data_IF_873772694466
#
_entry.id   IF_873772694466
#
_cell.length_a   1.000
_cell.length_b   1.000
_cell.length_c   1.000
_cell.angle_alpha   90.00
_cell.angle_beta   90.00
_cell.angle_gamma   90.00
#
_symmetry.space_group_name_H-M   'P 1'
#
loop_
_entity.id
_entity.type
_entity.pdbx_description
1 polymer ?
#
# COMPACT_ATOMS: atom_id res chain seq x y z
N UNK A 1 -57.04 65.69 27.08
CA UNK A 1 -56.29 64.46 27.60
C UNK A 1 -55.77 63.26 27.06
N UNK A 2 -54.39 63.31 26.84
CA UNK A 2 -54.03 62.48 25.98
C UNK A 2 -54.59 60.77 25.82
N UNK A 3 -55.18 60.12 24.63
CA UNK A 3 -55.48 58.84 24.82
C UNK A 3 -54.39 58.29 24.83
N UNK A 4 -54.48 56.81 25.41
CA UNK A 4 -53.17 55.94 25.59
C UNK A 4 -53.21 55.21 24.14
N UNK A 5 -52.57 54.47 23.69
CA UNK A 5 -52.13 54.05 22.73
C UNK A 5 -52.69 52.62 22.74
N UNK A 6 -53.76 51.69 22.14
CA UNK A 6 -54.18 50.67 21.97
C UNK A 6 -53.47 49.88 22.27
N UNK A 7 -54.10 49.14 23.64
CA UNK A 7 -53.18 47.87 23.70
C UNK A 7 -52.41 46.86 22.75
N UNK A 8 -53.22 46.81 21.92
CA UNK A 8 -52.78 45.83 20.43
C UNK A 8 -51.33 46.47 19.79
N UNK A 9 -51.25 47.52 19.68
CA UNK A 9 -49.89 48.26 19.58
C UNK A 9 -48.49 47.52 20.61
N UNK A 10 -49.00 47.89 21.68
CA UNK A 10 -47.78 47.46 22.46
C UNK A 10 -47.53 46.10 22.85
N UNK A 11 -48.35 45.09 22.36
CA UNK A 11 -48.16 44.11 22.20
C UNK A 11 -47.55 43.70 20.91
N UNK A 12 -48.11 43.93 19.91
CA UNK A 12 -47.17 43.73 18.68
C UNK A 12 -45.83 44.23 17.98
N UNK A 13 -45.11 45.60 19.32
CA UNK A 13 -43.84 45.93 19.09
C UNK A 13 -43.05 45.37 20.78
N UNK A 14 -43.83 44.79 21.12
CA UNK A 14 -43.25 43.76 22.60
C UNK A 14 -42.26 42.21 21.55
N UNK A 15 -43.75 41.41 20.47
CA UNK A 15 -43.30 40.44 20.04
C UNK A 15 -42.58 40.77 19.46
N UNK A 16 -42.25 42.01 18.34
CA UNK A 16 -41.74 42.42 17.45
C UNK A 16 -40.05 42.27 17.84
N UNK A 17 -39.96 43.08 19.07
CA UNK A 17 -38.85 43.04 19.48
C UNK A 17 -38.25 41.80 20.20
N UNK A 18 -38.79 40.69 21.15
CA UNK A 18 -39.27 39.53 20.91
C UNK A 18 -38.15 38.23 20.37
N UNK A 19 -38.79 38.82 18.89
CA UNK A 19 -38.68 38.27 17.58
C UNK A 19 -37.26 38.37 17.11
N UNK A 20 -36.95 39.40 17.07
CA UNK A 20 -35.43 40.23 17.03
C UNK A 20 -34.28 39.85 17.66
N UNK A 21 -34.86 39.71 19.18
CA UNK A 21 -33.61 39.53 19.95
C UNK A 21 -33.71 38.02 20.14
N UNK A 22 -34.42 36.74 19.64
CA UNK A 22 -34.26 35.43 19.26
C UNK A 22 -33.50 35.16 18.37
N UNK A 23 -33.83 36.23 16.68
CA UNK A 23 -33.25 36.26 16.03
C UNK A 23 -31.57 36.41 16.25
N UNK A 24 -30.94 37.21 17.13
CA UNK A 24 -30.09 37.78 16.98
C UNK A 24 -28.82 36.47 18.38
N UNK A 25 -29.30 36.35 19.04
CA UNK A 25 -29.33 34.99 20.03
C UNK A 25 -29.00 33.87 19.07
N UNK A 26 -29.97 33.57 18.55
CA UNK A 26 -29.80 32.54 16.99
C UNK A 26 -28.67 32.75 16.41
N UNK A 27 -27.97 33.91 16.09
CA UNK A 27 -26.89 33.94 15.60
C UNK A 27 -25.62 34.12 16.27
N UNK A 28 -25.75 34.46 17.27
CA UNK A 28 -24.69 34.43 18.01
C UNK A 28 -24.07 33.12 18.10
N UNK A 29 -25.19 32.48 18.54
CA UNK A 29 -24.94 30.92 18.79
C UNK A 29 -24.97 29.66 17.80
N UNK A 30 -24.98 30.31 16.31
CA UNK A 30 -24.84 29.64 15.00
C UNK A 30 -22.96 30.25 14.79
N UNK A 31 -22.77 31.45 15.07
CA UNK A 31 -21.27 31.94 15.25
C UNK A 31 -20.59 31.22 15.94
N UNK A 32 -20.96 31.21 16.86
CA UNK A 32 -19.78 30.42 17.96
C UNK A 32 -19.91 29.01 17.56
N UNK A 33 -20.70 28.41 17.30
CA UNK A 33 -20.78 26.60 16.44
C UNK A 33 -20.12 26.24 15.21
N UNK A 34 -19.84 27.66 14.77
CA UNK A 34 -19.16 27.84 13.09
C UNK A 34 -17.80 27.91 13.82
N UNK A 35 -17.42 28.38 14.69
CA UNK A 35 -16.22 29.06 15.12
C UNK A 35 -15.66 27.90 16.13
N UNK A 36 -16.66 27.03 16.41
CA UNK A 36 -15.83 26.23 17.61
C UNK A 36 -15.93 25.28 16.26
N UNK A 37 -16.15 24.54 15.08
CA UNK A 37 -16.68 23.70 14.17
C UNK A 37 -15.07 23.98 13.45
N UNK A 38 -14.76 25.76 12.99
CA UNK A 38 -13.67 25.87 12.49
C UNK A 38 -12.70 25.40 13.21
N UNK A 39 -12.53 26.07 14.52
CA UNK A 39 -11.24 25.75 15.34
C UNK A 39 -11.52 23.96 15.90
N UNK A 40 -11.81 23.33 15.66
CA UNK A 40 -11.99 21.60 15.46
C UNK A 40 -11.13 21.12 14.49
N UNK A 41 -11.19 22.01 13.20
CA UNK A 41 -10.92 21.35 11.99
C UNK A 41 -9.22 21.64 11.77
N UNK A 42 -8.65 22.96 12.61
CA UNK A 42 -7.30 23.32 12.48
C UNK A 42 -6.34 22.64 13.63
N UNK A 43 -7.08 21.75 14.54
CA UNK A 43 -5.88 20.69 15.35
C UNK A 43 -6.15 19.76 14.46
N UNK A 44 -6.52 19.21 13.43
CA UNK A 44 -5.56 17.87 12.56
C UNK A 44 -4.61 18.03 12.53
N UNK A 45 -3.49 17.06 13.38
CA UNK A 45 -1.95 16.96 13.23
C UNK A 45 -1.65 17.04 11.98
N UNK A 46 -1.04 18.34 11.18
CA UNK A 46 -0.64 18.18 9.83
C UNK A 46 0.72 16.55 9.73
N UNK A 47 0.08 15.22 9.61
CA UNK A 47 0.90 14.09 9.25
C UNK A 47 1.57 14.86 8.09
N UNK A 48 2.70 14.62 7.87
CA UNK A 48 3.44 14.60 6.52
C UNK A 48 3.48 13.64 5.50
N UNK A 49 1.91 14.24 5.02
CA UNK A 49 1.94 12.77 4.50
C UNK A 49 3.31 12.57 3.21
N UNK A 50 3.48 11.20 3.11
CA UNK A 50 4.86 10.91 1.95
C UNK A 50 4.62 11.96 0.48
N UNK A 51 5.38 12.19 -0.10
CA UNK A 51 5.23 12.90 -1.03
C UNK A 51 5.59 11.68 -2.19
N UNK A 52 4.41 11.20 -2.81
CA UNK A 52 4.57 10.27 -4.14
C UNK A 52 4.32 10.82 -5.17
N UNK A 53 5.80 10.68 -6.03
CA UNK A 53 5.61 11.41 -7.04
C UNK A 53 5.72 10.41 -8.44
N UNK A 54 6.80 9.64 -9.07
CA UNK A 54 6.63 8.98 -9.80
C UNK A 54 6.90 7.40 -9.41
N UNK A 55 7.27 7.34 -8.71
CA UNK A 55 7.71 5.71 -7.82
C UNK A 55 7.21 5.51 -6.56
N UNK A 56 6.87 4.45 -6.14
CA UNK A 56 6.74 4.18 -4.55
C UNK A 56 6.91 2.82 -4.50
N UNK A 57 7.17 2.12 -3.53
CA UNK A 57 7.07 0.93 -2.55
C UNK A 57 6.50 0.79 -1.75
N UNK A 58 5.69 -0.62 -1.71
CA UNK A 58 4.63 -1.18 -0.79
C UNK A 58 4.86 -2.48 -0.46
N UNK A 59 4.63 -2.30 0.92
CA UNK A 59 3.84 -3.57 1.96
C UNK A 59 2.92 -3.81 2.40
N UNK A 60 2.27 -4.73 2.25
CA UNK A 60 0.86 -4.85 3.35
C UNK A 60 1.32 -6.15 3.96
N UNK A 61 1.19 -5.68 5.48
CA UNK A 61 1.36 -6.91 6.40
C UNK A 61 -0.20 -6.22 7.58
N UNK A 62 -0.78 -7.43 7.90
CA UNK A 62 -1.79 -6.74 8.89
C UNK A 62 -1.26 -8.14 10.54
N UNK A 63 -0.67 -8.84 9.90
CA UNK A 63 -0.18 -9.35 11.03
C UNK A 63 1.67 -9.33 12.07
N UNK A 64 1.57 -8.41 12.65
CA UNK A 64 2.79 -8.12 13.04
C UNK A 64 3.71 -9.27 13.21
N UNK A 65 5.24 -8.86 12.51
CA UNK A 65 5.91 -10.08 13.15
C UNK A 65 7.63 -8.95 13.49
N UNK A 66 8.18 -9.38 14.78
CA UNK A 66 9.53 -8.69 14.90
C UNK A 66 10.30 -8.64 13.30
N UNK A 67 10.43 -9.41 12.64
CA UNK A 67 11.10 -8.59 11.46
C UNK A 67 10.91 -7.52 11.06
N UNK A 68 9.31 -7.37 10.70
CA UNK A 68 8.56 -6.92 9.42
C UNK A 68 9.38 -4.95 9.52
N UNK A 69 9.58 -4.16 10.87
CA UNK A 69 10.31 -3.05 11.14
C UNK A 69 11.50 -3.27 10.11
N UNK A 70 12.60 -4.51 10.88
CA UNK A 70 13.77 -4.20 10.22
C UNK A 70 13.65 -4.45 8.58
N UNK A 71 13.04 -4.78 7.56
CA UNK A 71 12.83 -5.49 6.86
C UNK A 71 13.05 -4.19 6.08
N UNK A 72 11.52 -3.57 6.25
CA UNK A 72 10.59 -1.96 6.06
C UNK A 72 12.27 -1.19 5.98
N UNK A 73 12.95 -0.89 6.62
CA UNK A 73 13.78 0.11 7.13
C UNK A 73 15.29 -0.42 6.08
N UNK A 74 15.10 -1.67 5.65
CA UNK A 74 16.01 -2.35 5.05
C UNK A 74 15.67 -1.93 3.25
N UNK A 75 14.75 -2.28 3.00
CA UNK A 75 13.79 -1.53 1.78
C UNK A 75 14.23 0.01 1.49
N UNK A 76 14.01 0.90 2.62
CA UNK A 76 14.53 2.30 2.63
C UNK A 76 16.08 2.50 2.55
N UNK A 77 16.81 1.50 3.01
CA UNK A 77 17.83 2.06 2.98
C UNK A 77 18.67 1.56 1.40
N UNK A 78 18.32 0.44 1.10
CA UNK A 78 18.25 0.04 -0.22
C UNK A 78 18.06 0.60 -1.34
N UNK A 79 16.73 1.28 -1.34
CA UNK A 79 16.02 1.74 -2.23
C UNK A 79 16.26 3.75 -2.92
N UNK A 80 16.44 3.77 -1.00
CA UNK A 80 17.16 5.40 -1.07
C UNK A 80 15.99 6.28 -1.13
N UNK A 81 16.49 7.41 -1.44
CA UNK A 81 15.20 8.70 -1.08
C UNK A 81 13.74 8.83 -2.23
N UNK A 82 13.96 7.98 -3.36
CA UNK A 82 13.73 8.57 -4.33
C UNK A 82 12.52 7.38 -4.70
N UNK A 83 12.21 6.28 -3.45
CA UNK A 83 11.48 5.27 -3.53
C UNK A 83 11.09 5.56 -2.40
N UNK A 84 10.00 6.23 -2.06
CA UNK A 84 9.07 6.30 -0.59
C UNK A 84 8.05 4.83 -0.28
N UNK A 85 8.19 4.52 0.62
CA UNK A 85 7.71 3.46 1.36
C UNK A 85 6.12 3.67 1.75
N UNK A 86 5.07 2.75 1.27
CA UNK A 86 3.59 2.82 1.72
C UNK A 86 3.68 1.79 2.45
N UNK A 87 3.66 1.76 3.82
CA UNK A 87 3.49 0.43 4.79
C UNK A 87 1.86 -0.09 4.91
N UNK A 88 1.03 -0.70 4.77
CA UNK A 88 -0.72 -0.75 4.52
C UNK A 88 -0.48 -2.10 5.84
N UNK A 89 -0.93 -1.73 6.83
CA UNK A 89 -1.33 -2.74 7.85
C UNK A 89 -2.89 -2.04 8.93
N UNK A 90 -2.91 -3.16 9.45
CA UNK A 90 -4.43 -3.43 10.77
C UNK A 90 -4.49 -2.02 11.48
N UNK A 91 -5.29 -1.68 11.72
CA UNK A 91 -6.08 -0.61 12.63
C UNK A 91 -5.22 -1.32 14.40
N UNK A 92 -5.07 -2.70 14.27
CA UNK A 92 -5.27 -2.93 16.07
C UNK A 92 -3.59 -3.20 15.61
N UNK A 93 -2.50 -3.78 14.92
CA UNK A 93 -1.12 -3.74 14.43
C UNK A 93 -0.71 -2.53 14.41
N UNK A 94 -1.06 -1.52 13.60
CA UNK A 94 -0.68 0.19 14.19
C UNK A 94 -0.90 0.27 15.52
N UNK A 95 -2.05 -0.01 16.20
CA UNK A 95 -1.94 0.84 17.42
C UNK A 95 -1.38 0.15 18.45
N UNK A 96 -1.31 -1.15 18.58
CA UNK A 96 -0.30 -2.03 19.25
C UNK A 96 1.14 -1.80 18.91
N UNK A 97 1.92 -1.74 17.96
CA UNK A 97 3.10 -1.99 17.42
C UNK A 97 3.54 0.37 16.92
N UNK A 98 3.30 0.61 16.37
CA UNK A 98 3.18 1.94 15.52
C UNK A 98 3.13 3.05 16.15
N UNK A 99 1.54 3.01 16.63
CA UNK A 99 1.65 4.36 17.26
C UNK A 99 2.29 5.00 18.15
N UNK A 100 2.75 6.42 18.14
CA UNK A 100 3.35 6.61 19.04
C UNK A 100 3.24 6.35 20.65
N UNK A 101 1.39 5.78 20.74
CA UNK A 101 1.44 5.52 21.95
C UNK A 101 1.14 4.14 22.46
N UNK A 102 1.96 3.36 21.76
CA UNK A 102 1.27 1.85 21.71
C UNK A 102 2.34 1.46 22.65
N UNK A 103 1.28 0.08 23.10
CA UNK A 103 1.95 -0.52 24.18
C UNK A 103 3.08 -1.39 24.30
N UNK A 104 3.51 -1.61 23.41
CA UNK A 104 4.82 -2.21 22.93
C UNK A 104 6.39 -1.35 23.14
N UNK A 105 7.31 -1.71 23.19
CA UNK A 105 8.36 -1.07 23.47
C UNK A 105 8.64 0.28 21.76
N UNK A 106 8.56 1.63 22.44
CA UNK A 106 8.62 2.62 21.47
C UNK A 106 8.92 2.42 20.02
N UNK A 107 8.35 2.60 19.13
CA UNK A 107 8.85 2.19 17.85
C UNK A 107 10.10 2.60 17.85
N UNK A 108 10.93 1.93 16.86
CA UNK A 108 12.05 1.82 16.73
C UNK A 108 12.60 3.53 16.39
N UNK A 109 13.69 4.10 16.96
CA UNK A 109 14.37 5.36 17.17
C UNK A 109 14.47 5.62 15.56
N UNK A 110 15.00 4.36 14.37
CA UNK A 110 15.01 4.40 13.16
C UNK A 110 14.06 4.91 12.27
N UNK A 111 12.55 4.06 12.94
CA UNK A 111 11.30 4.00 12.04
C UNK A 111 10.93 5.75 12.47
N UNK A 112 10.63 6.01 13.72
CA UNK A 112 9.92 7.22 13.59
C UNK A 112 11.01 8.14 12.94
N UNK A 113 12.39 8.38 13.10
CA UNK A 113 12.88 9.76 11.78
C UNK A 113 12.67 9.00 10.73
N UNK A 114 12.12 8.04 9.72
CA UNK A 114 12.24 8.05 8.25
C UNK A 114 10.44 7.96 8.09
N UNK A 115 9.77 7.79 9.16
CA UNK A 115 8.50 8.67 9.14
C UNK A 115 8.39 10.60 9.27
N UNK A 116 8.96 10.73 10.42
CA UNK A 116 8.91 12.23 9.97
C UNK A 116 9.71 12.56 9.59
N UNK A 117 10.87 12.01 8.48
CA UNK A 117 11.41 12.70 7.28
C UNK A 117 10.31 12.44 5.81
N UNK A 118 9.25 11.80 6.12
CA UNK A 118 8.32 11.44 4.99
C UNK A 118 9.13 10.53 4.19
N UNK A 119 9.59 9.54 4.30
CA UNK A 119 9.68 8.75 3.44
C UNK A 119 9.22 7.24 3.65
N UNK A 120 8.70 6.98 4.73
CA UNK A 120 7.95 6.10 5.16
C UNK A 120 6.41 6.49 5.59
N UNK A 121 4.96 5.92 5.45
CA UNK A 121 3.80 6.02 5.46
C UNK A 121 3.25 4.79 6.08
N UNK A 122 2.21 4.77 7.18
CA UNK A 122 1.79 3.29 7.09
C UNK A 122 0.40 4.12 6.95
N UNK A 123 -0.42 3.10 6.80
CA UNK A 123 -1.98 3.76 6.10
C UNK A 123 -2.83 2.39 6.39
N UNK A 124 -3.75 2.20 6.85
CA UNK A 124 -4.77 1.26 7.21
C UNK A 124 -5.65 0.48 6.30
N UNK A 125 -5.57 -0.74 6.10
CA UNK A 125 -5.93 -1.57 4.63
C UNK A 125 -7.85 -1.62 5.29
N UNK A 126 -8.47 -1.04 4.28
CA UNK A 126 -9.97 -1.40 4.22
C UNK A 126 -10.05 -2.50 5.10
N UNK A 127 -11.60 -2.21 5.94
CA UNK A 127 -11.83 -3.57 6.90
C UNK A 127 -12.46 -4.75 5.93
N UNK A 128 -12.93 -4.48 4.57
CA UNK A 128 -13.44 -4.93 3.99
C UNK A 128 -12.20 -6.23 3.47
N UNK A 129 -10.93 -6.30 3.59
CA UNK A 129 -10.27 -6.88 3.19
C UNK A 129 -9.48 -8.19 4.01
N UNK A 130 -9.88 -9.27 3.94
CA UNK A 130 -9.51 -10.31 4.93
C UNK A 130 -7.95 -10.85 3.68
N UNK A 131 -7.08 -10.06 4.51
CA UNK A 131 -5.80 -10.59 4.48
C UNK A 131 -5.44 -11.70 5.37
N UNK A 132 -6.31 -12.53 5.90
CA UNK A 132 -5.48 -13.94 6.70
C UNK A 132 -5.85 -15.00 5.59
N UNK A 133 -6.41 -14.59 4.73
CA UNK A 133 -6.52 -15.73 3.79
C UNK A 133 -6.05 -15.43 2.06
N UNK A 134 -5.19 -16.93 1.37
CA UNK A 134 -4.84 -16.33 0.48
C UNK A 134 -5.76 -16.00 -0.88
N UNK A 135 -7.19 -16.37 -0.66
CA UNK A 135 -8.01 -15.71 -1.32
C UNK A 135 -7.99 -14.11 -1.15
N UNK A 136 -8.08 -13.42 0.11
CA UNK A 136 -8.35 -12.32 0.51
C UNK A 136 -6.95 -11.83 -0.05
N UNK A 137 -5.95 -12.31 -0.03
CA UNK A 137 -4.96 -11.73 -0.46
C UNK A 137 -4.87 -11.60 -1.89
N UNK A 138 -5.76 -12.39 -2.52
CA UNK A 138 -5.39 -12.33 -4.02
C UNK A 138 -6.47 -11.21 -4.60
N UNK A 139 -7.59 -11.05 -3.87
CA UNK A 139 -9.08 -9.73 -4.25
C UNK A 139 -7.87 -8.82 -3.81
N UNK A 140 -7.35 -8.52 -2.27
CA UNK A 140 -6.93 -6.84 -2.14
C UNK A 140 -5.97 -6.63 -3.56
N UNK A 141 -4.98 -7.22 -4.14
CA UNK A 141 -4.04 -7.21 -5.32
C UNK A 141 -4.91 -6.79 -6.51
N UNK A 142 -6.13 -7.35 -6.26
CA UNK A 142 -6.59 -7.24 -7.81
C UNK A 142 -8.25 -6.25 -7.68
N UNK A 143 -8.05 -5.51 -6.52
CA UNK A 143 -8.89 -4.12 -6.22
C UNK A 143 -8.09 -3.39 -6.44
N UNK A 144 -9.24 -2.22 -7.41
CA UNK A 144 -8.40 -0.57 -7.91
C UNK A 144 -8.03 -0.30 -6.55
N UNK A 145 -8.77 -0.34 -5.13
CA UNK A 145 -8.67 0.27 -3.86
C UNK A 145 -7.24 0.65 -3.41
N UNK A 146 -6.17 -0.59 -3.81
CA UNK A 146 -4.73 -0.47 -3.21
C UNK A 146 -4.08 0.33 -4.12
N UNK A 147 -4.51 0.12 -5.45
CA UNK A 147 -3.15 1.13 -6.32
C UNK A 147 -3.78 2.27 -6.19
N UNK A 148 -5.35 2.82 -6.09
CA UNK A 148 -5.95 4.63 -6.30
C UNK A 148 -4.87 5.07 -5.12
N UNK A 149 -4.94 4.08 -3.94
CA UNK A 149 -3.56 4.81 -2.87
C UNK A 149 -2.73 5.08 -3.40
N UNK A 150 -2.02 4.96 -4.10
CA UNK A 150 -0.50 4.94 -4.16
C UNK A 150 -0.59 6.10 -5.65
N UNK A 151 -1.40 7.01 -5.91
CA UNK A 151 -1.74 7.98 -6.79
C UNK A 151 -0.61 8.72 -6.21
N UNK A 152 0.55 9.71 -7.05
CA UNK A 152 0.69 9.21 -8.51
C UNK A 152 1.52 8.40 -9.09
N UNK A 153 2.03 7.55 -8.35
CA UNK A 153 3.13 6.66 -9.00
C UNK A 153 3.15 5.66 -10.28
N UNK A 154 3.97 6.31 -11.19
CA UNK A 154 4.05 5.42 -12.57
C UNK A 154 4.14 3.51 -11.51
N UNK A 155 5.17 3.39 -10.81
CA UNK A 155 5.78 2.36 -11.07
C UNK A 155 5.59 1.97 -9.39
N UNK A 156 5.40 0.78 -9.17
CA UNK A 156 5.12 0.20 -7.93
C UNK A 156 5.84 -0.69 -7.89
N UNK A 157 6.59 -0.69 -7.32
CA UNK A 157 7.54 -2.26 -6.23
C UNK A 157 6.57 -2.62 -5.61
N UNK A 158 6.06 -3.67 -5.55
CA UNK A 158 5.22 -4.38 -4.26
C UNK A 158 6.37 -5.42 -3.50
N UNK A 159 6.64 -5.40 -2.69
CA UNK A 159 7.20 -6.59 -1.70
C UNK A 159 6.76 -7.17 -0.27
N UNK A 160 7.18 -8.43 -0.72
CA UNK A 160 6.16 -9.19 1.04
C UNK A 160 7.63 -9.52 2.01
N UNK A 161 7.00 -9.73 3.05
CA UNK A 161 7.58 -10.08 4.38
C UNK A 161 8.82 -11.37 3.67
N UNK A 162 8.46 -11.91 2.71
CA UNK A 162 9.47 -13.21 2.56
C UNK A 162 10.10 -12.60 1.13
N UNK A 163 9.90 -11.36 0.64
CA UNK A 163 10.78 -11.10 -0.26
C UNK A 163 12.17 -10.65 0.04
N UNK A 164 13.04 -10.32 -0.61
CA UNK A 164 14.02 -9.51 -0.38
C UNK A 164 15.28 -8.65 -1.30
N UNK A 165 15.71 -7.56 -1.30
CA UNK A 165 16.46 -6.92 -2.60
C UNK A 165 17.83 -7.14 -1.39
N UNK A 166 18.65 -7.49 -2.78
CA UNK A 166 20.33 -7.95 -2.51
C UNK A 166 21.09 -6.51 -2.19
N UNK A 167 21.40 -5.63 -1.44
CA UNK A 167 22.18 -4.43 -1.64
C UNK A 167 23.14 -4.88 -2.39
N UNK A 168 23.99 -5.93 -2.36
CA UNK A 168 25.50 -6.39 -3.33
C UNK A 168 24.95 -6.20 -4.99
N UNK A 169 23.73 -6.06 -5.34
CA UNK A 169 23.16 -6.15 -6.63
C UNK A 169 24.32 -4.70 -7.66
N UNK A 170 24.46 -5.57 -9.00
CA UNK A 170 25.03 -4.83 -9.45
C UNK A 170 23.93 -3.82 -10.45
N UNK A 171 22.65 -4.18 -10.33
CA UNK A 171 21.44 -3.89 -10.73
C UNK A 171 20.28 -2.67 -9.94
N UNK A 172 19.61 -1.96 -9.65
CA UNK A 172 18.76 -1.73 -8.87
C UNK A 172 17.49 -1.63 -9.66
N UNK A 173 16.51 -1.36 -8.86
CA UNK A 173 14.98 -1.90 -9.65
C UNK A 173 14.82 -0.77 -10.41
N UNK A 174 15.38 0.14 -10.48
CA UNK A 174 15.32 1.70 -11.75
C UNK A 174 15.43 0.69 -12.91
N UNK A 175 16.47 -0.24 -12.73
CA UNK A 175 16.77 -0.51 -14.33
C UNK A 175 15.90 -1.63 -14.94
N UNK A 176 14.68 -1.62 -14.45
CA UNK A 176 13.71 -2.28 -14.66
C UNK A 176 12.25 -1.44 -14.83
N UNK A 177 12.26 -0.23 -15.17
CA UNK A 177 11.11 0.46 -14.72
C UNK A 177 10.43 0.79 -16.47
N UNK A 178 11.26 0.31 -17.49
CA UNK A 178 10.59 0.22 -18.99
C UNK A 178 10.01 -1.05 -18.39
N UNK A 179 9.54 -1.82 -17.79
CA UNK A 179 8.40 -2.86 -17.80
C UNK A 179 7.01 -2.49 -17.00
N UNK A 180 5.70 -3.22 -17.68
CA UNK A 180 4.64 -2.89 -16.89
C UNK A 180 4.31 -3.78 -16.04
N UNK A 181 5.13 -5.37 -16.21
CA UNK A 181 5.14 -5.99 -14.63
C UNK A 181 6.33 -6.79 -15.26
N UNK A 182 6.86 -6.74 -14.00
CA UNK A 182 8.19 -7.92 -13.80
C UNK A 182 8.16 -8.55 -12.17
N UNK A 183 8.39 -9.94 -11.97
CA UNK A 183 8.47 -10.75 -10.94
C UNK A 183 9.27 -11.97 -11.36
N UNK A 184 9.52 -12.53 -9.88
CA UNK A 184 10.37 -13.41 -10.13
C UNK A 184 9.20 -14.53 -10.99
N UNK A 185 9.72 -15.35 -12.20
CA UNK A 185 9.07 -15.83 -13.41
C UNK A 185 8.71 -17.53 -12.63
N UNK A 186 6.54 -17.72 -12.90
CA UNK A 186 6.42 -18.93 -12.83
C UNK A 186 6.82 -19.80 -13.64
N UNK A 187 7.29 -19.72 -14.59
CA UNK A 187 7.13 -20.81 -15.39
C UNK A 187 8.53 -20.43 -16.58
N UNK A 188 8.93 -21.06 -17.43
CA UNK A 188 10.00 -21.25 -18.55
C UNK A 188 10.02 -20.36 -19.48
N UNK A 189 8.91 -20.60 -19.84
CA UNK A 189 8.57 -20.19 -21.70
C UNK A 189 7.23 -19.14 -21.68
N UNK A 190 6.58 -19.03 -20.80
CA UNK A 190 5.49 -18.07 -20.38
C UNK A 190 5.53 -16.90 -19.66
N UNK A 191 5.76 -15.76 -20.06
CA UNK A 191 5.58 -14.67 -19.13
C UNK A 191 4.57 -14.66 -17.97
N UNK A 192 4.94 -15.23 -17.11
CA UNK A 192 3.82 -14.81 -16.02
C UNK A 192 4.84 -14.75 -14.68
N UNK A 193 4.48 -14.04 -13.68
CA UNK A 193 5.77 -13.63 -12.63
C UNK A 193 4.88 -14.01 -11.38
N UNK A 194 5.45 -14.23 -9.83
CA UNK A 194 5.06 -13.95 -9.03
C UNK A 194 5.56 -12.67 -8.60
N UNK A 195 4.24 -11.88 -7.59
CA UNK A 195 3.63 -10.75 -7.19
C UNK A 195 4.07 -10.09 -6.09
N UNK A 196 5.17 -11.52 -5.56
CA UNK A 196 5.72 -11.09 -3.65
C UNK A 196 6.81 -10.38 -3.86
N UNK A 197 8.14 -10.19 -4.78
CA UNK A 197 8.54 -9.15 -5.19
C UNK A 197 8.63 -8.88 -6.37
N UNK A 198 7.73 -7.67 -7.09
CA UNK A 198 7.01 -7.45 -8.33
C UNK A 198 7.19 -5.50 -8.51
N UNK A 199 7.61 -5.64 -9.84
CA UNK A 199 7.59 -3.91 -9.82
C UNK A 199 6.40 -4.16 -11.31
N UNK A 200 5.66 -2.94 -11.23
CA UNK A 200 4.14 -2.93 -11.74
C UNK A 200 4.08 -1.52 -12.00
N UNK A 201 3.05 -1.50 -13.15
CA UNK A 201 2.95 -0.18 -13.51
C UNK A 201 1.13 0.16 -13.81
N UNK A 202 1.16 1.35 -12.17
CA UNK A 202 0.01 1.23 -11.78
C UNK A 202 -1.26 1.92 -12.61
N UNK A 203 -0.53 2.53 -13.65
CA UNK A 203 -1.96 2.87 -14.45
C UNK A 203 -2.27 2.12 -15.40
N UNK A 204 -1.88 1.24 -15.95
CA UNK A 204 -1.70 -0.51 -16.83
C UNK A 204 -2.50 -1.07 -15.65
N UNK A 205 -2.09 -1.56 -14.32
CA UNK A 205 -2.96 -2.06 -13.42
C UNK A 205 -4.44 -1.83 -13.35
N UNK A 206 -4.72 -0.46 -13.03
CA UNK A 206 -6.03 0.28 -12.96
C UNK A 206 -6.60 -0.08 -14.77
N UNK A 207 -6.14 0.30 -15.62
CA UNK A 207 -6.94 -0.14 -16.96
C UNK A 207 -7.44 -1.10 -16.83
N UNK A 208 -6.40 -2.76 -16.57
CA UNK A 208 -7.09 -3.82 -16.18
C UNK A 208 -8.52 -3.83 -15.29
N UNK A 209 -8.18 -3.32 -14.29
CA UNK A 209 -9.20 -3.64 -13.34
C UNK A 209 -10.58 -3.02 -13.41
N UNK A 210 -10.22 -1.75 -14.02
CA UNK A 210 -11.43 -0.67 -14.43
C UNK A 210 -11.95 -1.29 -15.68
N UNK A 211 -11.50 -1.87 -16.39
CA UNK A 211 -11.96 -2.46 -17.69
C UNK A 211 -13.02 -3.79 -17.41
N UNK A 212 -13.28 -4.12 -15.75
CA UNK A 212 -14.63 -5.12 -15.90
C UNK A 212 -13.81 -6.47 -15.61
N UNK A 213 -12.62 -6.24 -15.65
CA UNK A 213 -12.51 -7.65 -15.21
C UNK A 213 -11.65 -7.46 -14.06
N UNK A 214 -12.29 -9.57 -13.03
CA UNK A 214 -12.47 -9.95 -12.13
C UNK A 214 -11.57 -10.78 -12.10
N UNK A 215 -11.01 -10.90 -11.21
CA UNK A 215 -9.82 -12.46 -10.65
C UNK A 215 -10.77 -13.39 -10.26
N UNK A 216 -11.87 -13.56 -8.95
CA UNK A 216 -12.52 -13.88 -8.49
C UNK A 216 -13.44 -15.32 -9.73
N UNK A 217 -14.00 -14.35 -10.46
CA UNK A 217 -14.90 -14.33 -11.29
C UNK A 217 -13.94 -15.47 -12.70
N UNK A 218 -13.12 -14.87 -12.74
CA UNK A 218 -12.00 -15.45 -14.04
C UNK A 218 -11.34 -17.02 -13.32
N UNK A 219 -10.93 -16.75 -12.23
CA UNK A 219 -10.10 -17.90 -11.30
C UNK A 219 -11.84 -19.08 -11.43
N UNK A 220 -13.15 -18.62 -11.65
CA UNK A 220 -13.85 -19.84 -11.14
C UNK A 220 -14.51 -20.16 -12.94
N UNK A 221 -14.41 -19.58 -13.37
CA UNK A 221 -15.38 -19.39 -15.36
C UNK A 221 -14.26 -19.71 -16.44
N UNK A 222 -13.02 -19.10 -16.32
CA UNK A 222 -12.53 -19.24 -17.43
C UNK A 222 -11.96 -20.43 -17.39
N UNK A 223 -10.91 -20.70 -18.57
CA UNK A 223 -10.30 -22.12 -18.88
C UNK A 223 -9.01 -21.89 -18.01
N UNK A 224 -7.80 -23.22 -18.02
CA UNK A 224 -6.73 -23.69 -17.84
C UNK A 224 -5.64 -22.24 -17.74
N UNK A 225 -6.01 -21.29 -18.50
CA UNK A 225 -5.03 -20.32 -18.37
C UNK A 225 -5.31 -19.55 -17.02
N UNK A 226 -6.01 -19.48 -16.84
CA UNK A 226 -7.09 -19.02 -15.59
C UNK A 226 -7.05 -19.66 -14.69
N UNK A 227 -8.04 -20.73 -14.85
CA UNK A 227 -8.02 -21.83 -13.65
C UNK A 227 -7.21 -21.61 -12.54
N UNK A 228 -7.43 -21.81 -11.12
CA UNK A 228 -6.38 -22.50 -9.98
C UNK A 228 -5.03 -21.74 -9.87
N UNK A 229 -5.19 -20.45 -10.53
CA UNK A 229 -4.02 -19.39 -10.62
C UNK A 229 -4.11 -18.32 -9.70
N UNK A 230 -2.82 -17.48 -8.71
CA UNK A 230 -3.22 -16.03 -8.31
C UNK A 230 -3.40 -15.16 -9.00
N UNK A 231 -3.77 -14.04 -8.32
CA UNK A 231 -3.57 -12.10 -8.81
C UNK A 231 -2.55 -12.02 -9.66
N UNK A 232 -1.21 -12.63 -9.23
CA UNK A 232 0.04 -12.53 -9.62
C UNK A 232 -0.28 -12.93 -11.20
N UNK A 233 -0.34 -14.23 -11.22
CA UNK A 233 -0.19 -15.04 -12.53
C UNK A 233 -1.33 -14.50 -13.38
N UNK A 234 -2.60 -14.40 -12.94
CA UNK A 234 -3.73 -13.80 -13.54
C UNK A 234 -3.25 -12.57 -14.30
N UNK A 235 -2.82 -11.04 -13.30
CA UNK A 235 -2.63 -9.72 -13.40
C UNK A 235 -1.37 -10.52 -14.74
N UNK A 236 -0.67 -11.30 -15.23
CA UNK A 236 0.47 -11.61 -15.74
C UNK A 236 -0.25 -11.92 -17.55
N UNK A 237 -1.03 -12.66 -17.05
CA UNK A 237 -2.40 -12.81 -18.27
C UNK A 237 -2.94 -11.88 -19.24
N UNK A 238 -3.57 -10.84 -18.24
CA UNK A 238 -4.13 -9.70 -18.54
C UNK A 238 -3.05 -8.78 -18.96
N UNK A 239 -2.06 -8.54 -18.64
CA UNK A 239 -1.29 -7.72 -19.26
C UNK A 239 -0.70 -7.94 -20.67
N UNK A 240 -0.50 -9.14 -20.61
CA UNK A 240 -0.08 -9.38 -21.97
C UNK A 240 -1.06 -9.58 -23.21
N UNK A 241 -2.32 -9.16 -22.62
CA UNK A 241 -3.99 -9.83 -23.58
C UNK A 241 -3.95 -7.89 -24.13
N UNK A 242 -3.40 -6.90 -22.71
CA UNK A 242 -3.00 -5.47 -23.42
C UNK A 242 -2.30 -5.13 -24.24
N UNK A 243 -1.25 -6.05 -24.59
CA UNK A 243 0.03 -6.01 -25.51
C UNK A 243 1.02 -4.58 -24.26
N UNK A 244 1.25 -5.21 -23.19
CA UNK A 244 2.33 -4.71 -21.81
C UNK A 244 3.62 -5.05 -22.59
N UNK A 245 4.35 -3.97 -21.89
CA UNK A 245 5.39 -4.80 -22.37
C UNK A 245 6.32 -5.67 -20.68
N UNK A 246 6.62 -6.84 -21.48
CA UNK A 246 6.62 -7.48 -20.05
C UNK A 246 8.10 -8.22 -20.65
N UNK A 247 9.05 -8.44 -19.60
CA UNK A 247 10.05 -8.88 -19.89
C UNK A 247 10.94 -10.08 -20.80
N UNK A 248 11.64 -10.58 -21.35
CA UNK A 248 12.13 -11.93 -21.36
C UNK A 248 11.95 -12.83 -19.79
N UNK A 249 12.28 -14.30 -19.97
CA UNK A 249 12.11 -15.01 -18.35
C UNK A 249 13.87 -14.64 -18.05
N UNK A 250 14.88 -14.57 -18.80
CA UNK A 250 16.28 -14.50 -18.39
C UNK A 250 16.30 -13.09 -17.71
N UNK A 251 15.85 -11.95 -18.39
CA UNK A 251 15.38 -10.25 -17.65
C UNK A 251 14.45 -10.28 -16.71
N UNK A 252 13.39 -11.37 -16.31
CA UNK A 252 12.87 -11.81 -14.90
C UNK A 252 13.67 -12.36 -13.75
N UNK A 253 14.23 -13.40 -14.49
CA UNK A 253 15.78 -13.57 -13.57
C UNK A 253 16.47 -12.89 -12.75
N UNK A 254 16.92 -11.88 -13.52
CA UNK A 254 17.76 -10.83 -12.96
C UNK A 254 17.01 -10.24 -12.22
N UNK A 255 16.04 -9.71 -11.69
CA UNK A 255 15.09 -8.79 -11.09
C UNK A 255 15.11 -9.79 -9.92
N UNK A 256 14.12 -11.02 -9.80
CA UNK A 256 14.07 -11.51 -9.02
C UNK A 256 14.42 -12.95 -8.64
N UNK A 257 14.11 -14.53 -8.09
CA UNK A 257 14.33 -15.38 -7.75
C UNK A 257 13.54 -16.25 -6.58
N UNK A 258 12.68 -16.87 -7.04
CA UNK A 258 12.26 -18.01 -6.12
C UNK A 258 12.20 -19.42 -5.93
N UNK A 259 12.32 -20.22 -7.51
CA UNK A 259 11.79 -21.12 -7.53
C UNK A 259 13.12 -22.01 -7.59
N UNK A 260 13.54 -23.39 -7.37
CA UNK A 260 14.55 -24.44 -6.92
C UNK A 260 15.48 -23.93 -8.74
N UNK A 261 14.84 -24.16 -9.85
CA UNK A 261 15.39 -24.16 -11.29
C UNK A 261 15.96 -22.70 -11.37
N UNK A 262 14.83 -21.38 -10.54
CA UNK A 262 16.06 -20.21 -11.33
C UNK A 262 17.42 -20.49 -10.45
N UNK A 263 17.90 -21.09 -9.48
CA UNK A 263 19.30 -20.59 -9.02
C UNK A 263 20.30 -21.41 -9.54
N UNK A 264 19.61 -22.68 -10.77
CA UNK A 264 20.46 -23.41 -11.74
C UNK A 264 21.23 -22.35 -12.76
N UNK A 265 20.46 -21.31 -12.45
CA UNK A 265 20.34 -20.06 -13.95
C UNK A 265 21.45 -19.44 -13.23
N UNK A 266 23.04 -19.15 -14.36
CA UNK A 266 23.52 -18.08 -14.16
C UNK A 266 23.23 -16.81 -13.53
N UNK A 267 23.79 -16.01 -12.45
CA UNK A 267 23.74 -14.71 -12.71
C UNK A 267 23.20 -14.64 -11.21
N UNK A 268 22.53 -13.01 -10.71
CA UNK A 268 22.53 -12.67 -9.54
C UNK A 268 21.42 -11.56 -9.66
N UNK A 269 20.46 -12.32 -8.87
CA UNK A 269 19.02 -11.42 -9.00
C UNK A 269 19.40 -9.99 -8.34
N UNK A 270 18.35 -8.87 -8.63
CA UNK A 270 18.21 -7.64 -7.73
C UNK A 270 17.37 -8.29 -6.47
N UNK A 271 17.24 -9.40 -6.26
CA UNK A 271 16.37 -9.83 -5.07
C UNK A 271 16.04 -11.30 -5.23
N UNK A 272 15.57 -11.85 -3.82
CA UNK A 272 14.62 -12.94 -3.74
C UNK A 272 13.45 -12.71 -3.03
N UNK A 273 12.52 -13.77 -3.58
CA UNK A 273 11.11 -14.38 -2.85
C UNK A 273 10.94 -15.12 -2.64
N UNK A 274 10.34 -15.74 -1.34
CA UNK A 274 10.02 -17.27 -1.09
C UNK A 274 11.12 -18.31 -1.16
N UNK A 275 12.29 -18.20 -1.19
CA UNK A 275 13.02 -19.22 -1.08
C UNK A 275 13.21 -20.31 0.09
N UNK A 276 12.81 -19.40 0.99
CA UNK A 276 12.84 -20.47 2.14
C UNK A 276 11.30 -21.25 2.61
N UNK A 277 10.28 -21.26 1.43
CA UNK A 277 9.17 -21.76 1.46
C UNK A 277 9.25 -22.91 0.05
N UNK A 278 9.73 -22.16 -0.77
CA UNK A 278 10.21 -23.29 -2.23
C UNK A 278 11.75 -24.13 -1.78
N UNK A 279 12.42 -23.62 -1.50
CA UNK A 279 13.80 -24.55 -1.31
C UNK A 279 14.57 -24.37 0.15
N UNK A 280 14.48 -24.21 1.11
CA UNK A 280 15.17 -23.81 2.41
C UNK A 280 16.58 -24.37 1.35
N UNK A 281 16.86 -25.00 1.10
CA UNK A 281 17.79 -26.11 0.59
C UNK A 281 19.23 -24.83 0.24
N UNK A 282 18.59 -24.32 -0.77
CA UNK A 282 19.39 -23.13 -1.61
C UNK A 282 19.64 -22.00 -1.20
N UNK A 283 18.88 -21.74 0.30
CA UNK A 283 19.27 -20.83 1.43
C UNK A 283 20.62 -20.59 1.63
N UNK A 284 21.36 -20.89 2.00
CA UNK A 284 22.81 -21.07 2.01
C UNK A 284 23.78 -20.06 1.01
N UNK A 285 23.34 -20.64 -0.41
CA UNK A 285 23.73 -20.14 -1.53
C UNK A 285 23.33 -19.21 -1.88
N UNK A 286 22.17 -18.78 -2.04
CA UNK A 286 21.49 -16.96 -1.80
C UNK A 286 22.40 -16.43 -0.95
N UNK A 287 22.31 -16.57 0.38
CA UNK A 287 23.11 -16.37 1.57
C UNK A 287 24.60 -15.61 1.13
N UNK A 288 25.07 -16.47 0.08
CA UNK A 288 26.81 -16.05 -0.17
C UNK A 288 26.77 -14.78 -1.27
N UNK A 289 25.78 -14.47 -1.97
CA UNK A 289 25.55 -13.13 -2.74
C UNK A 289 24.69 -12.25 -1.81
N UNK A 290 23.44 -12.43 -1.18
CA UNK A 290 22.32 -11.87 -0.43
C UNK A 290 22.43 -11.83 0.96
N UNK A 291 23.23 -11.90 1.65
CA UNK A 291 23.31 -11.70 2.95
C UNK A 291 21.78 -11.75 3.93
N UNK A 292 21.37 -10.60 3.63
CA UNK A 292 20.16 -9.96 3.94
C UNK A 292 19.24 -10.90 3.52
N UNK A 293 19.36 -11.88 3.22
CA UNK A 293 18.03 -12.37 2.89
C UNK A 293 17.66 -13.77 4.17
N UNK A 294 18.18 -13.50 5.26
CA UNK A 294 18.08 -13.71 6.42
C UNK A 294 16.77 -12.67 7.75
N UNK A 295 16.17 -11.61 6.72
CA UNK A 295 15.75 -10.72 6.91
C UNK A 295 14.18 -10.81 6.91
N UNK A 296 14.09 -11.28 5.49
CA UNK A 296 13.20 -12.10 4.92
C UNK A 296 12.84 -13.25 5.57
N UNK A 297 11.58 -13.70 6.03
CA UNK A 297 11.21 -15.17 6.51
C UNK A 297 9.17 -14.84 5.77
N UNK A 298 9.66 -16.33 5.93
CA UNK A 298 7.40 -16.65 5.66
C UNK A 298 6.65 -15.92 6.32
N UNK A 299 6.00 -15.16 5.23
CA UNK A 299 4.95 -13.69 6.00
C UNK A 299 3.84 -14.69 6.84
N UNK A 300 2.80 -13.90 8.10
CA UNK A 300 1.94 -14.64 8.72
C UNK A 300 0.61 -14.32 7.39
N UNK A 301 0.98 -14.18 6.17
CA UNK A 301 -0.20 -13.72 5.50
C UNK A 301 -0.20 -14.29 4.40
#
# INVERSE_FOLDING_TARGET
MRVPPPRHALVAVVSLIATIFAGLAYREALVETIQSRWKSHETVPTFNSILIKDKVATITDTLFTPHLIPLILYYHAVLGPSWPIVFFTSQTTYDEHLSPNASSPSTSATWRRAVDAGSIETRIVSPEFNLTTRKGVNLYFSHPWLWEQLAPAKHVLVFQADAILCANAAQTVDDFLQYDFIGAPLNDTRKVYNGGLSLRNRTMLLEVLHGGNDWWKDWNTKGTEYGGHGEDYWMSVMMREKDANMPSIETALAFARQLPWHMDRPGRPVGYHRVYKEDKTRVPEARKWCPEIDLSSPGML
#
